data_IF_693033919482
#
_entry.id   IF_693033919482
#
_cell.length_a   1.000
_cell.length_b   1.000
_cell.length_c   1.000
_cell.angle_alpha   90.00
_cell.angle_beta   90.00
_cell.angle_gamma   90.00
#
_symmetry.space_group_name_H-M   'P 1'
#
loop_
_entity.id
_entity.type
_entity.pdbx_description
1 polymer ?
#
# COMPACT_ATOMS: atom_id res chain seq x y z
N UNK A 1 -1.19 -13.51 3.53
CA UNK A 1 -2.20 -13.21 2.25
C UNK A 1 -0.95 -12.44 0.68
N UNK A 2 -0.92 -13.13 -0.28
CA UNK A 2 -0.19 -12.49 -1.77
C UNK A 2 -0.54 -10.85 -1.90
N UNK A 3 0.69 -10.48 -2.40
CA UNK A 3 0.43 -9.11 -2.90
C UNK A 3 1.30 -8.98 -4.17
N UNK A 4 0.46 -8.41 -5.11
CA UNK A 4 1.04 -7.95 -6.14
C UNK A 4 1.16 -6.50 -7.00
N UNK A 5 2.37 -6.67 -7.82
CA UNK A 5 2.56 -5.42 -8.23
C UNK A 5 2.28 -5.17 -9.44
N UNK A 6 1.83 -4.01 -9.57
CA UNK A 6 1.27 -3.58 -11.53
C UNK A 6 2.02 -2.04 -10.96
N UNK A 7 2.52 -1.65 -12.55
CA UNK A 7 3.37 -0.28 -13.03
C UNK A 7 2.48 0.51 -14.18
N UNK A 8 1.89 1.50 -14.06
CA UNK A 8 1.28 2.35 -15.15
C UNK A 8 2.23 3.86 -15.03
N UNK A 9 3.37 3.85 -16.29
CA UNK A 9 4.24 5.20 -16.50
C UNK A 9 5.43 5.16 -15.15
N UNK A 10 5.58 6.19 -14.21
CA UNK A 10 6.30 5.94 -12.75
C UNK A 10 5.33 5.05 -11.61
N UNK A 11 4.10 5.46 -11.66
CA UNK A 11 3.52 4.73 -10.58
C UNK A 11 3.29 3.04 -10.14
N UNK A 12 3.60 2.77 -8.93
CA UNK A 12 3.47 1.45 -8.12
C UNK A 12 2.38 1.33 -7.54
N UNK A 13 1.76 0.40 -8.15
CA UNK A 13 0.36 -0.01 -7.38
C UNK A 13 0.47 -1.30 -6.71
N UNK A 14 0.49 -1.02 -5.71
CA UNK A 14 0.39 -2.54 -4.50
C UNK A 14 -0.69 -2.78 -4.34
N UNK A 15 -1.35 -4.10 -4.41
CA UNK A 15 -2.75 -5.21 -4.86
C UNK A 15 -2.40 -6.28 -3.83
N UNK A 16 -3.22 -5.58 -2.10
CA UNK A 16 -3.35 -7.24 -1.30
C UNK A 16 -4.51 -7.94 -1.77
N UNK A 17 -3.64 -9.34 -2.37
CA UNK A 17 -5.10 -10.32 -2.46
C UNK A 17 -5.86 -10.87 -1.77
N UNK A 18 -7.08 -10.24 -0.82
CA UNK A 18 -7.74 -10.57 -0.16
C UNK A 18 -8.90 -9.08 0.41
N UNK A 19 -9.25 -9.69 1.76
CA UNK A 19 -9.56 -8.27 2.73
C UNK A 19 -8.95 -8.30 3.74
N UNK A 20 -7.71 -7.20 3.51
CA UNK A 20 -7.61 -6.88 4.95
C UNK A 20 -8.13 -6.01 5.94
N UNK A 21 -7.85 -5.72 7.05
CA UNK A 21 -8.51 -4.83 8.18
C UNK A 21 -7.78 -4.04 9.16
N UNK A 22 -7.77 -3.26 10.03
CA UNK A 22 -7.00 -2.55 10.65
C UNK A 22 -6.33 -1.14 9.75
N UNK A 23 -5.61 -0.50 10.52
CA UNK A 23 -4.63 0.46 10.51
C UNK A 23 -3.45 0.49 9.45
N UNK A 24 -2.79 -0.70 9.55
CA UNK A 24 -1.78 -0.89 9.01
C UNK A 24 -1.35 -2.16 8.53
N UNK A 25 -0.78 -2.00 7.09
CA UNK A 25 -0.51 -3.24 6.50
C UNK A 25 0.48 -3.80 6.14
N UNK A 26 1.47 -4.71 6.96
CA UNK A 26 3.04 -4.64 7.03
C UNK A 26 3.36 -5.85 5.50
N UNK A 27 3.81 -5.48 4.44
CA UNK A 27 4.74 -6.21 3.34
C UNK A 27 5.99 -6.83 3.86
N UNK A 28 5.94 -8.10 3.80
CA UNK A 28 7.69 -8.94 4.48
C UNK A 28 8.67 -8.28 3.18
N UNK A 29 9.68 -8.37 3.62
CA UNK A 29 10.82 -8.19 2.57
C UNK A 29 10.77 -7.24 1.64
N UNK A 30 10.03 -5.99 1.68
CA UNK A 30 10.15 -5.20 0.49
C UNK A 30 10.72 -3.35 1.23
N UNK A 31 10.91 -3.36 0.39
CA UNK A 31 11.38 -1.90 0.14
C UNK A 31 11.02 -1.08 -1.13
N UNK A 32 10.32 -0.19 -0.33
CA UNK A 32 10.06 0.98 -1.47
C UNK A 32 9.10 2.22 -0.55
N UNK A 33 9.82 3.57 -1.17
CA UNK A 33 9.86 4.75 -0.59
C UNK A 33 9.07 5.66 -1.19
N UNK A 34 8.59 6.35 -0.52
CA UNK A 34 7.74 7.34 -0.77
C UNK A 34 6.51 7.72 -0.32
N UNK A 35 5.32 8.35 -0.98
CA UNK A 35 4.24 8.58 -0.51
C UNK A 35 2.83 7.88 -1.05
N UNK A 36 2.14 6.97 -0.23
CA UNK A 36 0.79 6.57 -1.39
C UNK A 36 -0.54 6.81 -1.00
N UNK A 37 -1.32 6.59 -1.50
CA UNK A 37 -2.80 6.81 -1.52
C UNK A 37 -3.44 5.78 -1.98
N UNK A 38 -4.69 5.23 -1.22
CA UNK A 38 -5.76 4.71 -1.58
C UNK A 38 -6.54 5.07 -2.93
N UNK A 39 -6.61 3.94 -3.99
CA UNK A 39 -7.08 4.25 -5.63
C UNK A 39 -8.45 4.27 -5.60
N UNK A 40 -8.92 3.73 -3.91
CA UNK A 40 -10.80 3.74 -4.07
C UNK A 40 -11.47 5.38 -3.91
N UNK A 41 -10.53 5.98 -2.76
CA UNK A 41 -11.18 7.46 -2.48
C UNK A 41 -10.49 8.98 -2.30
N UNK A 42 -8.44 8.45 -2.79
CA UNK A 42 -7.73 8.92 -2.90
C UNK A 42 -6.76 9.68 -1.13
N UNK A 43 -7.46 8.90 -0.36
CA UNK A 43 -6.67 9.31 1.10
C UNK A 43 -6.03 8.34 1.28
N UNK A 44 -4.88 9.41 2.20
CA UNK A 44 -3.17 9.01 2.17
C UNK A 44 -3.14 7.41 2.45
N UNK A 45 -1.90 7.17 2.20
CA UNK A 45 -1.46 6.34 3.40
C UNK A 45 0.21 6.38 3.02
N UNK A 46 0.94 6.13 4.32
CA UNK A 46 2.27 6.39 4.88
C UNK A 46 3.06 5.09 4.32
N UNK A 47 3.73 5.13 3.78
CA UNK A 47 4.93 4.18 3.72
C UNK A 47 6.20 4.47 4.77
N UNK A 48 6.46 3.56 5.56
CA UNK A 48 7.34 3.64 6.32
C UNK A 48 8.67 2.30 6.26
N UNK A 49 9.54 2.09 6.10
CA UNK A 49 10.94 1.27 6.76
C UNK A 49 10.45 0.30 7.83
N UNK A 50 10.31 -0.56 8.56
CA UNK A 50 10.83 -1.23 9.28
C UNK A 50 11.42 -2.63 9.63
N UNK A 51 12.69 -1.85 9.38
CA UNK A 51 14.12 -3.00 9.43
C UNK A 51 13.71 -3.59 7.73
N UNK A 52 13.82 -4.68 7.59
CA UNK A 52 13.52 -5.37 5.84
C UNK A 52 12.34 -5.37 5.37
N UNK A 53 10.99 -5.00 6.47
CA UNK A 53 9.50 -5.14 5.85
C UNK A 53 9.16 -3.01 5.60
N UNK A 54 7.85 -3.23 4.82
CA UNK A 54 7.55 -2.52 4.70
C UNK A 54 6.08 -2.02 5.33
N UNK A 55 5.87 -1.17 6.23
CA UNK A 55 4.78 -0.85 6.85
C UNK A 55 4.14 0.44 5.63
N UNK A 56 2.65 -0.29 5.26
CA UNK A 56 1.59 0.71 4.72
C UNK A 56 0.83 1.22 6.23
N UNK A 57 0.69 2.69 6.31
CA UNK A 57 -0.33 3.33 7.08
C UNK A 57 -0.99 3.90 6.87
N UNK A 58 -2.84 3.54 7.08
CA UNK A 58 -3.80 3.78 6.30
C UNK A 58 -4.52 5.18 7.41
N UNK A 59 -4.72 6.47 6.89
CA UNK A 59 -5.56 7.46 7.75
C UNK A 59 -6.41 7.17 8.14
N UNK A 60 -7.16 6.18 7.39
CA UNK A 60 -8.44 5.41 7.76
C UNK A 60 -8.39 3.75 7.85
N UNK A 61 -9.13 2.67 8.72
CA UNK A 61 -8.98 1.61 8.92
C UNK A 61 -9.42 1.05 7.60
N UNK A 62 -8.50 0.05 7.42
CA UNK A 62 -9.83 -1.15 6.39
C UNK A 62 -10.57 -1.53 6.82
N UNK A 63 -12.19 -1.37 6.25
CA UNK A 63 -12.96 -2.38 6.64
C UNK A 63 -13.41 -3.92 5.74
N UNK A 64 -11.98 -4.34 5.22
CA UNK A 64 -12.26 -4.91 4.74
C UNK A 64 -12.50 -5.37 3.23
N UNK A 65 -12.78 -4.20 2.86
CA UNK A 65 -12.26 -4.44 0.92
C UNK A 65 -11.92 -5.47 0.59
N UNK A 66 -12.53 -5.78 -0.76
CA UNK A 66 -11.14 -6.97 -1.63
C UNK A 66 -10.84 -6.43 -2.11
N UNK A 67 -9.81 -6.37 -1.91
CA UNK A 67 -7.66 -5.98 -3.11
C UNK A 67 -7.82 -4.48 -3.09
N UNK A 68 -8.15 -3.94 -1.59
CA UNK A 68 -7.56 -2.33 -1.80
C UNK A 68 -6.21 -2.04 -2.40
N UNK A 69 -6.25 -1.28 -3.84
CA UNK A 69 -4.94 -1.00 -4.23
C UNK A 69 -4.37 0.57 -3.90
N UNK A 70 -3.32 0.45 -3.40
CA UNK A 70 -2.61 1.00 -3.11
C UNK A 70 -1.54 2.14 -4.42
N UNK A 71 -1.69 3.31 -4.37
CA UNK A 71 -0.69 3.63 -5.72
C UNK A 71 0.50 4.50 -4.85
N UNK A 72 1.37 4.61 -5.32
CA UNK A 72 2.20 5.02 -5.03
C UNK A 72 3.15 5.63 -6.32
N UNK A 73 3.41 7.13 -6.63
CA UNK A 73 3.67 7.76 -7.32
C UNK A 73 5.03 7.51 -7.50
N UNK A 74 5.86 8.14 -8.77
CA UNK A 74 7.17 8.28 -8.47
C UNK A 74 8.02 9.23 -7.60
N UNK A 75 8.89 9.30 -7.08
CA UNK A 75 9.29 10.82 -6.50
C UNK A 75 10.04 11.76 -7.94
N UNK A 76 8.92 12.64 -7.59
CA UNK A 76 10.13 13.78 -8.11
C UNK A 76 10.98 14.00 -7.79
#
# INVERSE_FOLDING_TARGET
>A
MPVRFTRRGGDIHIIPLGRPSGDTLRLKEMSLAGEGKLVADGSPVSLRQDGSDLVLEFRQPLHGAFAPAVVVPPRG
#
